data_IF_261989202626
#
_entry.id   IF_261989202626
#
_cell.length_a   1.000
_cell.length_b   1.000
_cell.length_c   1.000
_cell.angle_alpha   90.00
_cell.angle_beta   90.00
_cell.angle_gamma   90.00
#
_symmetry.space_group_name_H-M   'P 1'
#
loop_
_entity.id
_entity.type
_entity.pdbx_description
1 polymer ?
#
# COMPACT_ATOMS: atom_id res chain seq x y z
N UNK A 1 -25.99 -34.27 7.25
CA UNK A 1 -25.37 -34.49 6.80
C UNK A 1 -25.74 -34.24 5.03
N UNK A 2 -25.69 -32.38 5.21
CA UNK A 2 -25.62 -32.67 3.68
C UNK A 2 -24.37 -31.21 3.13
N UNK A 3 -24.26 -31.34 2.63
CA UNK A 3 -22.89 -29.97 2.11
C UNK A 3 -23.16 -28.91 1.44
N UNK A 4 -23.02 -27.44 2.58
CA UNK A 4 -23.70 -26.56 1.70
C UNK A 4 -22.41 -26.04 0.75
N UNK A 5 -22.64 -26.38 -0.27
CA UNK A 5 -21.38 -26.06 -1.30
C UNK A 5 -21.53 -24.54 -1.34
N UNK A 6 -20.01 -24.08 -1.04
CA UNK A 6 -19.27 -22.71 -1.13
C UNK A 6 -19.57 -22.54 -2.41
N UNK A 7 -20.60 -20.99 -2.24
CA UNK A 7 -20.79 -20.10 -3.75
C UNK A 7 -19.46 -19.82 -4.60
N UNK A 8 -19.52 -20.80 -5.81
CA UNK A 8 -18.66 -20.60 -6.58
C UNK A 8 -18.51 -19.03 -7.76
N UNK A 9 -18.16 -17.75 -6.92
CA UNK A 9 -17.84 -16.70 -7.30
C UNK A 9 -17.18 -16.72 -8.94
N UNK A 10 -17.80 -17.19 -9.66
CA UNK A 10 -17.14 -16.72 -11.42
C UNK A 10 -16.17 -15.34 -11.52
N UNK A 11 -15.34 -15.24 -12.40
CA UNK A 11 -14.63 -14.17 -12.48
C UNK A 11 -15.20 -14.28 -14.42
N UNK A 12 -16.13 -14.32 -14.80
CA UNK A 12 -16.41 -14.11 -16.27
C UNK A 12 -17.39 -12.92 -16.71
N UNK A 13 -18.33 -12.40 -15.85
CA UNK A 13 -19.05 -11.07 -15.99
C UNK A 13 -18.65 -10.12 -16.31
N UNK A 14 -18.70 -9.03 -17.15
CA UNK A 14 -18.04 -7.79 -17.73
C UNK A 14 -18.17 -7.12 -16.52
N UNK A 15 -19.22 -6.77 -15.95
CA UNK A 15 -19.72 -6.32 -14.53
C UNK A 15 -19.04 -6.41 -13.41
N UNK A 16 -18.36 -7.33 -13.51
CA UNK A 16 -17.57 -8.02 -12.30
C UNK A 16 -16.25 -7.67 -12.24
N UNK A 17 -16.07 -7.64 -13.84
CA UNK A 17 -14.41 -7.68 -13.82
C UNK A 17 -14.44 -5.93 -13.76
N UNK A 18 -15.60 -5.44 -13.89
CA UNK A 18 -15.39 -3.90 -14.06
C UNK A 18 -15.43 -3.07 -12.56
N UNK A 19 -16.18 -3.86 -11.92
CA UNK A 19 -16.51 -3.83 -10.51
C UNK A 19 -14.80 -3.68 -10.06
N UNK A 20 -14.18 -4.36 -9.87
CA UNK A 20 -12.67 -4.67 -8.96
C UNK A 20 -11.88 -3.67 -9.59
N UNK A 21 -11.74 -3.80 -11.10
CA UNK A 21 -10.73 -2.72 -11.85
C UNK A 21 -11.49 -0.86 -11.03
N UNK A 22 -12.79 -0.91 -10.92
CA UNK A 22 -12.81 0.32 -10.38
C UNK A 22 -12.59 0.26 -8.71
N UNK A 23 -13.08 -0.65 -7.95
CA UNK A 23 -12.47 -0.74 -6.83
C UNK A 23 -10.96 -0.51 -6.46
N UNK A 24 -10.14 -1.23 -6.93
CA UNK A 24 -8.91 -1.24 -7.54
C UNK A 24 -8.25 0.17 -7.72
N UNK A 25 -9.09 0.86 -8.66
CA UNK A 25 -8.57 1.95 -8.81
C UNK A 25 -8.94 3.09 -7.84
N UNK A 26 -10.03 2.75 -7.18
CA UNK A 26 -10.50 4.23 -6.42
C UNK A 26 -10.25 3.96 -5.31
N UNK A 27 -9.25 3.12 -4.10
CA UNK A 27 -9.05 2.68 -3.47
C UNK A 27 -7.72 3.30 -2.62
N UNK A 28 -6.56 4.53 -3.79
CA UNK A 28 -5.36 4.63 -3.10
C UNK A 28 -5.61 6.22 -3.54
N UNK A 29 -6.65 6.68 -4.08
CA UNK A 29 -6.98 8.19 -3.98
C UNK A 29 -6.94 9.06 -3.32
N UNK A 30 -7.88 8.72 -2.24
CA UNK A 30 -8.16 9.44 -1.07
C UNK A 30 -6.53 9.60 -0.26
N UNK A 31 -5.98 8.52 -0.10
CA UNK A 31 -4.59 8.34 0.56
C UNK A 31 -3.56 9.23 -0.22
N UNK A 32 -3.41 9.18 -2.02
CA UNK A 32 -2.64 10.04 -2.08
C UNK A 32 -3.06 11.74 -1.88
N UNK A 33 -4.44 11.89 -2.08
CA UNK A 33 -4.46 13.51 -1.48
C UNK A 33 -3.65 14.08 -0.42
N UNK A 34 -3.39 12.90 0.53
CA UNK A 34 -2.42 13.20 1.67
C UNK A 34 -1.16 13.27 1.01
N UNK A 35 -0.47 12.46 0.56
CA UNK A 35 0.28 12.24 0.36
C UNK A 35 1.18 13.10 -0.72
N UNK A 36 0.65 12.86 -2.40
CA UNK A 36 0.86 13.31 -3.33
C UNK A 36 0.55 14.78 -3.38
N UNK A 37 -0.24 15.21 -2.42
CA UNK A 37 -1.00 16.80 -2.76
C UNK A 37 -0.42 17.29 -1.44
N UNK A 38 0.74 16.62 -0.23
CA UNK A 38 1.15 17.38 0.43
C UNK A 38 1.66 18.68 -0.01
N UNK A 39 2.37 18.82 -0.70
CA UNK A 39 3.06 20.25 -0.68
C UNK A 39 2.08 21.85 -1.19
N UNK A 40 0.72 20.89 -1.75
CA UNK A 40 -0.10 22.09 -1.86
C UNK A 40 -1.05 22.49 -0.34
N UNK A 41 -1.32 21.18 0.22
CA UNK A 41 -2.08 21.11 1.56
C UNK A 41 -1.36 21.87 2.43
N UNK A 42 0.15 21.98 2.77
CA UNK A 42 0.72 22.91 3.62
C UNK A 42 0.76 24.14 3.25
N UNK A 43 0.71 24.46 1.86
CA UNK A 43 0.36 25.64 1.84
C UNK A 43 -0.85 26.49 1.91
N UNK A 44 -1.77 25.70 1.73
CA UNK A 44 -3.23 25.90 1.96
C UNK A 44 -3.43 26.27 3.89
N UNK A 45 -2.98 25.37 4.64
CA UNK A 45 -2.58 25.28 5.83
C UNK A 45 -1.87 26.48 6.61
N UNK A 46 -1.31 27.49 5.62
CA UNK A 46 -0.43 28.28 5.86
C UNK A 46 1.02 27.60 6.92
N UNK A 47 1.70 26.38 6.50
CA UNK A 47 2.85 25.62 7.25
C UNK A 47 3.57 25.75 6.62
N UNK A 48 4.88 26.22 7.10
CA UNK A 48 6.06 26.75 6.96
C UNK A 48 7.04 25.47 5.87
N UNK A 49 7.07 26.11 4.59
CA UNK A 49 7.95 24.91 3.90
C UNK A 49 9.01 23.56 4.38
N UNK A 50 9.99 24.46 5.53
CA UNK A 50 10.96 23.61 6.27
C UNK A 50 10.38 22.48 6.83
N UNK A 51 8.76 22.70 7.53
CA UNK A 51 8.47 21.19 7.73
C UNK A 51 7.75 20.25 7.23
N UNK A 52 7.69 20.26 6.04
CA UNK A 52 7.21 19.70 4.97
C UNK A 52 7.51 18.29 5.04
N UNK A 53 8.88 17.58 5.41
CA UNK A 53 9.26 16.15 5.05
C UNK A 53 8.71 16.04 6.63
N UNK A 54 8.28 16.78 8.04
CA UNK A 54 8.02 16.26 8.84
C UNK A 54 6.30 15.77 8.76
N UNK A 55 5.56 16.96 7.95
CA UNK A 55 3.96 16.67 7.95
C UNK A 55 3.88 15.64 7.23
N UNK A 56 4.58 15.58 5.96
CA UNK A 56 4.66 14.27 4.98
C UNK A 56 4.40 12.79 5.80
N UNK A 57 5.35 12.62 6.83
CA UNK A 57 5.95 11.47 7.49
C UNK A 57 4.70 11.31 8.63
N UNK A 58 4.05 12.38 9.06
CA UNK A 58 3.06 12.19 10.42
C UNK A 58 1.89 11.66 9.25
N UNK A 59 1.65 12.81 8.37
CA UNK A 59 0.24 12.24 7.29
C UNK A 59 0.44 11.08 6.87
N UNK A 60 1.60 10.18 6.25
CA UNK A 60 1.97 9.35 6.23
C UNK A 60 1.48 8.02 6.86
N UNK A 61 2.05 8.46 8.40
CA UNK A 61 2.26 7.46 9.57
C UNK A 61 0.73 7.09 9.90
N UNK A 62 -0.11 8.46 10.08
CA UNK A 62 -1.61 8.30 10.65
C UNK A 62 -2.62 7.19 9.72
N UNK A 63 -2.35 7.75 8.11
CA UNK A 63 -2.97 6.62 6.91
C UNK A 63 -2.69 5.54 6.77
N UNK A 64 -1.62 4.84 7.26
CA UNK A 64 -1.11 3.60 7.37
C UNK A 64 -1.18 3.07 8.73
N UNK A 65 -1.69 3.57 9.60
CA UNK A 65 -1.89 3.07 10.81
C UNK A 65 -3.80 2.92 11.00
N UNK A 66 -3.97 3.82 10.53
CA UNK A 66 -5.52 3.97 10.42
C UNK A 66 -5.99 2.73 9.18
N UNK A 67 -5.26 2.64 8.20
CA UNK A 67 -5.34 1.22 7.37
C UNK A 67 -5.58 0.21 7.65
N UNK A 68 -4.79 -0.07 8.66
CA UNK A 68 -4.15 -1.66 9.31
C UNK A 68 -5.13 -1.46 10.50
N UNK A 69 -5.77 -0.71 11.12
CA UNK A 69 -6.98 -0.35 12.49
C UNK A 69 -8.07 -0.84 11.62
N UNK A 70 -8.39 -0.65 10.67
CA UNK A 70 -9.58 -0.66 9.73
C UNK A 70 -9.28 -2.30 9.66
N UNK A 71 -8.02 -2.68 8.80
CA UNK A 71 -7.97 -4.09 8.52
C UNK A 71 -7.96 -4.94 9.44
N UNK A 72 -7.37 -4.89 10.49
CA UNK A 72 -7.36 -5.45 11.73
C UNK A 72 -8.82 -5.90 12.45
N UNK A 73 -9.57 -4.77 12.21
CA UNK A 73 -11.15 -4.86 12.45
C UNK A 73 -12.19 -5.73 11.70
N UNK A 74 -11.65 -5.53 10.29
CA UNK A 74 -12.17 -6.33 9.43
C UNK A 74 -12.10 -7.97 9.66
N UNK A 75 -10.51 -8.31 9.96
CA UNK A 75 -10.05 -9.23 10.07
C UNK A 75 -10.73 -10.18 11.23
N UNK A 76 -11.35 -9.73 12.07
CA UNK A 76 -11.60 -9.97 13.46
C UNK A 76 -12.85 -10.19 13.49
N UNK A 77 -13.58 -9.42 12.94
CA UNK A 77 -15.16 -9.60 12.34
C UNK A 77 -15.57 -10.96 11.38
N UNK A 78 -14.34 -11.03 10.48
CA UNK A 78 -14.14 -11.85 9.11
C UNK A 78 -14.12 -13.15 9.44
N UNK A 79 -12.72 -13.09 10.67
CA UNK A 79 -12.53 -14.48 11.49
C UNK A 79 -13.66 -15.34 12.33
N UNK A 80 -14.10 -14.27 13.14
CA UNK A 80 -15.26 -14.89 14.11
C UNK A 80 -16.75 -15.02 13.83
N UNK A 81 -17.22 -14.30 12.55
CA UNK A 81 -18.22 -14.77 11.59
C UNK A 81 -18.08 -15.38 10.52
N UNK A 82 -17.10 -16.46 10.08
CA UNK A 82 -16.87 -16.97 8.95
C UNK A 82 -17.76 -18.00 8.36
N UNK A 83 -18.45 -18.48 9.73
CA UNK A 83 -19.39 -20.21 9.39
C UNK A 83 -20.59 -20.00 10.61
N UNK A 84 -21.11 -18.64 11.06
CA UNK A 84 -22.08 -18.36 11.51
C UNK A 84 -23.39 -18.18 10.13
N UNK A 85 -24.69 -19.35 10.43
CA UNK A 85 -25.46 -19.20 9.67
C UNK A 85 -26.05 -17.45 10.36
N UNK A 86 -26.20 -17.07 10.65
CA UNK A 86 -26.74 -15.86 11.15
C UNK A 86 -25.93 -14.48 11.08
N UNK A 87 -24.71 -14.60 10.51
CA UNK A 87 -24.03 -13.52 9.83
C UNK A 87 -24.40 -12.48 8.82
N UNK A 88 -24.53 -11.60 9.00
CA UNK A 88 -25.16 -11.05 7.69
C UNK A 88 -24.53 -10.93 6.33
N UNK A 89 -24.91 -11.44 5.28
CA UNK A 89 -24.77 -11.64 4.24
C UNK A 89 -22.72 -10.57 3.99
N UNK A 90 -21.97 -11.55 3.81
CA UNK A 90 -20.77 -11.04 3.05
C UNK A 90 -20.89 -10.00 2.25
N UNK A 91 -21.36 -9.95 1.02
CA UNK A 91 -21.54 -8.98 0.41
C UNK A 91 -22.52 -7.88 0.81
N UNK A 92 -24.11 -7.88 1.48
CA UNK A 92 -24.30 -6.67 1.96
C UNK A 92 -22.75 -5.84 2.59
N UNK A 93 -22.46 -6.58 3.55
CA UNK A 93 -21.36 -6.08 4.56
C UNK A 93 -20.40 -4.93 3.59
N UNK A 94 -20.07 -5.68 2.16
CA UNK A 94 -19.28 -5.03 1.59
C UNK A 94 -19.85 -4.33 0.99
N UNK A 95 -20.82 -4.10 0.50
CA UNK A 95 -22.04 -3.07 0.04
C UNK A 95 -21.88 -1.66 0.96
N UNK A 96 -22.11 -1.79 2.07
CA UNK A 96 -21.93 -0.98 2.79
C UNK A 96 -21.06 -0.60 3.28
N UNK A 97 -19.67 -1.09 3.22
CA UNK A 97 -18.37 -0.48 3.38
C UNK A 97 -17.90 0.38 2.49
N UNK A 98 -18.41 -0.05 1.07
CA UNK A 98 -18.07 0.79 -0.43
C UNK A 98 -18.74 2.06 -0.65
N UNK A 99 -20.30 2.02 0.04
CA UNK A 99 -21.03 3.30 0.30
C UNK A 99 -20.16 4.40 1.45
N UNK A 100 -19.91 3.70 2.41
CA UNK A 100 -19.05 4.36 3.46
C UNK A 100 -17.92 4.88 3.41
N UNK A 101 -17.20 4.21 2.32
CA UNK A 101 -15.87 5.01 1.94
C UNK A 101 -16.69 5.96 0.77
N UNK A 102 -17.66 6.04 -0.01
CA UNK A 102 -18.12 6.87 -0.73
C UNK A 102 -18.10 8.47 0.28
N UNK A 103 -19.19 8.14 1.44
CA UNK A 103 -19.66 9.28 2.51
C UNK A 103 -18.49 9.48 2.83
N UNK A 104 -17.13 8.98 3.79
CA UNK A 104 -16.37 9.59 4.11
C UNK A 104 -15.14 10.58 2.72
N UNK A 105 -15.38 10.15 1.64
CA UNK A 105 -14.69 11.19 1.16
C UNK A 105 -15.28 12.45 0.64
N UNK A 106 -16.92 12.64 0.55
CA UNK A 106 -17.42 13.39 0.95
C UNK A 106 -16.71 14.66 2.43
N UNK A 107 -17.41 13.57 2.96
CA UNK A 107 -16.85 14.60 4.57
C UNK A 107 -15.41 14.76 4.76
N UNK A 108 -14.33 14.58 3.91
CA UNK A 108 -13.16 14.76 3.72
C UNK A 108 -13.20 15.88 2.64
N UNK A 109 -13.90 16.31 1.76
CA UNK A 109 -14.50 17.20 0.90
C UNK A 109 -14.71 18.87 1.89
N UNK A 110 -15.63 18.49 2.28
CA UNK A 110 -16.31 19.46 3.73
C UNK A 110 -15.33 19.97 4.51
N UNK A 111 -14.57 19.04 4.87
CA UNK A 111 -13.30 19.29 6.15
C UNK A 111 -12.48 20.73 5.44
N UNK A 112 -12.01 20.10 4.45
CA UNK A 112 -10.90 20.98 3.57
C UNK A 112 -11.81 22.04 3.19
N UNK A 113 -12.37 22.18 2.38
CA UNK A 113 -12.92 23.70 1.80
C UNK A 113 -13.37 24.43 3.71
N UNK A 114 -13.72 23.85 4.29
CA UNK A 114 -14.32 24.69 5.54
C UNK A 114 -12.94 25.12 6.07
N UNK A 115 -13.33 26.15 6.93
CA UNK A 115 -12.33 26.82 8.08
C UNK A 115 -11.10 27.79 7.59
N UNK A 116 -12.20 28.58 6.26
CA UNK A 116 -11.76 29.91 6.06
C UNK A 116 -9.93 29.73 5.68
N UNK A 117 -9.44 31.31 6.04
CA UNK A 117 -7.82 31.27 5.44
C UNK A 117 -6.63 30.01 6.22
N UNK A 118 -6.68 29.82 6.96
CA UNK A 118 -5.80 28.80 8.01
C UNK A 118 -6.03 27.44 7.48
N UNK A 119 -7.71 26.66 7.71
CA UNK A 119 -8.17 25.52 7.28
C UNK A 119 -7.88 24.61 8.75
N UNK A 120 -9.00 23.76 8.93
CA UNK A 120 -9.07 22.78 9.68
C UNK A 120 -7.83 21.89 9.80
N UNK A 121 -6.45 22.20 9.73
CA UNK A 121 -5.34 20.89 9.50
C UNK A 121 -5.83 20.08 10.94
N UNK A 122 -6.18 20.09 11.90
CA UNK A 122 -6.58 18.83 12.67
C UNK A 122 -7.51 17.81 12.44
N UNK A 123 -8.62 18.58 12.10
CA UNK A 123 -9.95 17.66 11.43
C UNK A 123 -9.47 17.34 10.21
N UNK A 124 -8.58 17.58 9.34
CA UNK A 124 -8.21 17.23 7.83
C UNK A 124 -7.60 15.79 8.29
N UNK A 125 -6.50 15.94 9.27
CA UNK A 125 -6.06 15.10 9.10
C UNK A 125 -6.67 13.95 10.07
N UNK A 126 -7.20 14.33 10.97
CA UNK A 126 -8.54 12.81 11.19
C UNK A 126 -9.83 12.13 10.57
N UNK A 127 -9.60 13.32 9.29
CA UNK A 127 -10.50 12.80 8.43
C UNK A 127 -9.72 11.82 7.39
N UNK A 128 -8.65 12.61 7.03
CA UNK A 128 -7.88 11.30 6.40
C UNK A 128 -7.52 10.10 6.93
N UNK A 129 -7.05 10.09 8.67
CA UNK A 129 -6.77 9.15 9.34
C UNK A 129 -8.35 8.17 9.11
N UNK A 130 -9.85 8.51 8.88
CA UNK A 130 -10.83 7.70 9.11
C UNK A 130 -11.17 7.03 8.17
N UNK A 131 -10.70 7.62 6.51
CA UNK A 131 -10.65 7.31 5.29
C UNK A 131 -9.92 6.28 5.20
N UNK A 132 -8.63 6.32 5.82
CA UNK A 132 -8.20 5.10 5.48
C UNK A 132 -8.55 4.08 6.35
N UNK A 133 -8.83 4.28 7.58
CA UNK A 133 -9.77 2.97 8.19
C UNK A 133 -11.13 2.10 7.42
N UNK A 134 -11.40 3.29 6.76
CA UNK A 134 -12.61 2.35 5.85
C UNK A 134 -12.10 1.63 4.71
N UNK A 135 -11.07 2.43 4.56
CA UNK A 135 -9.92 1.84 3.35
C UNK A 135 -9.53 0.41 4.01
N UNK A 136 -9.05 0.12 5.29
CA UNK A 136 -8.45 -0.75 5.94
C UNK A 136 -9.35 -1.95 5.65
N UNK A 137 -10.86 -1.75 6.10
CA UNK A 137 -11.85 -2.17 6.21
C UNK A 137 -12.28 -2.92 4.62
N UNK A 138 -12.17 -2.01 3.46
CA UNK A 138 -12.75 -2.31 2.31
C UNK A 138 -11.85 -3.46 1.39
N UNK A 139 -10.79 -3.47 1.98
CA UNK A 139 -9.32 -3.98 1.11
C UNK A 139 -9.56 -5.44 2.52
N UNK A 140 -9.81 -5.93 3.33
CA UNK A 140 -10.15 -7.16 3.79
C UNK A 140 -11.25 -8.04 3.18
N UNK A 141 -12.13 -6.99 2.72
CA UNK A 141 -13.74 -7.83 2.36
C UNK A 141 -13.33 -7.80 0.99
N UNK A 142 -12.81 -6.85 -0.08
CA UNK A 142 -12.05 -7.39 -0.99
C UNK A 142 -11.12 -9.02 -1.57
N UNK A 143 -10.51 -8.81 -0.67
CA UNK A 143 -9.46 -10.15 -0.15
C UNK A 143 -10.48 -11.41 -0.58
N UNK A 144 -11.15 -11.38 0.65
CA UNK A 144 -12.37 -12.33 0.93
C UNK A 144 -13.17 -12.27 -0.24
N UNK A 145 -13.55 -11.67 -1.04
CA UNK A 145 -14.99 -11.50 -2.21
C UNK A 145 -14.11 -11.74 -3.45
N UNK A 146 -13.09 -11.47 -4.07
CA UNK A 146 -12.03 -11.20 -4.50
C UNK A 146 -12.17 -12.82 -5.82
N UNK A 147 -12.24 -13.95 -5.58
CA UNK A 147 -11.70 -15.24 -5.79
C UNK A 147 -10.60 -15.29 -6.86
N UNK A 148 -11.19 -15.52 -8.37
CA UNK A 148 -10.45 -15.56 -9.52
C UNK A 148 -10.69 -13.83 -10.17
N UNK A 149 -11.31 -12.86 -9.73
CA UNK A 149 -11.33 -11.47 -10.06
C UNK A 149 -9.86 -11.00 -9.09
N UNK A 150 -9.08 -10.97 -8.14
CA UNK A 150 -8.30 -10.76 -7.41
C UNK A 150 -7.12 -10.04 -8.54
N UNK A 151 -7.04 -10.62 -9.53
CA UNK A 151 -6.03 -10.21 -10.56
C UNK A 151 -6.53 -8.86 -11.24
N UNK A 152 -7.57 -8.55 -11.50
CA UNK A 152 -7.97 -7.55 -11.96
C UNK A 152 -7.75 -5.69 -10.68
N UNK A 153 -8.43 -6.72 -9.86
CA UNK A 153 -7.98 -5.40 -8.67
C UNK A 153 -6.81 -4.67 -8.38
N UNK A 154 -5.66 -5.68 -8.59
CA UNK A 154 -4.16 -5.77 -8.49
C UNK A 154 -3.74 -4.53 -9.50
N UNK A 155 -4.06 -5.19 -10.64
CA UNK A 155 -3.75 -4.16 -11.92
C UNK A 155 -4.01 -2.82 -11.75
N UNK A 156 -5.54 -2.47 -11.33
CA UNK A 156 -5.52 -1.04 -10.86
C UNK A 156 -5.14 -0.22 -9.75
N UNK A 157 -4.44 -0.94 -8.49
CA UNK A 157 -4.14 -0.73 -7.36
C UNK A 157 -3.08 0.49 -7.62
N UNK A 158 -2.34 0.57 -8.25
CA UNK A 158 -1.13 0.96 -8.35
C UNK A 158 -1.17 2.80 -10.10
N UNK A 159 -2.31 2.29 -10.60
CA UNK A 159 -2.71 3.10 -11.82
C UNK A 159 -3.13 4.23 -11.14
N UNK A 160 -3.66 3.87 -10.10
CA UNK A 160 -4.27 5.47 -9.84
C UNK A 160 -3.32 6.62 -9.15
N UNK A 161 -1.94 6.14 -9.15
CA UNK A 161 -0.90 7.17 -8.93
C UNK A 161 -0.17 7.87 -10.08
N UNK A 162 -0.57 6.88 -11.21
CA UNK A 162 -0.28 7.17 -12.65
C UNK A 162 -1.82 8.43 -12.74
N UNK A 163 -2.82 8.24 -12.39
CA UNK A 163 -3.99 9.21 -12.66
C UNK A 163 -3.71 10.56 -11.96
N UNK A 164 -3.44 10.40 -10.70
CA UNK A 164 -3.12 11.57 -10.01
C UNK A 164 -1.99 12.66 -10.37
N UNK A 165 -0.69 11.74 -10.67
CA UNK A 165 0.01 12.71 -11.24
C UNK A 165 0.04 13.37 -12.79
N UNK A 166 -0.49 12.45 -13.62
CA UNK A 166 -1.30 13.08 -14.69
C UNK A 166 -2.02 14.21 -14.89
N UNK A 167 -2.79 14.01 -13.87
CA UNK A 167 -4.02 15.25 -13.07
C UNK A 167 -3.62 16.31 -12.47
N UNK A 168 -2.10 16.48 -11.51
CA UNK A 168 -1.78 17.65 -11.59
C UNK A 168 -0.39 18.09 -12.48
N UNK A 169 0.07 17.35 -13.00
CA UNK A 169 0.23 18.16 -14.28
C UNK A 169 -0.79 18.69 -15.52
N UNK A 170 -1.59 18.03 -15.46
CA UNK A 170 -2.31 18.52 -16.61
C UNK A 170 -3.13 20.01 -16.27
N UNK A 171 -3.39 20.14 -14.56
CA UNK A 171 -3.73 21.07 -13.52
C UNK A 171 -3.38 22.23 -13.54
N UNK A 172 -1.56 21.88 -13.37
CA UNK A 172 -1.31 23.08 -13.34
C UNK A 172 -1.04 23.29 -14.67
N UNK A 173 -0.45 22.84 -15.79
CA UNK A 173 -0.49 23.21 -17.12
C UNK A 173 -1.51 24.43 -17.49
N UNK A 174 -3.14 24.33 -16.84
CA UNK A 174 -4.18 24.29 -17.65
C UNK A 174 -4.61 25.77 -16.14
N UNK A 175 -3.99 26.02 -14.97
CA UNK A 175 -4.57 26.73 -14.04
C UNK A 175 -3.27 27.20 -13.08
N UNK A 176 -2.13 26.79 -13.93
CA UNK A 176 -0.97 27.17 -13.21
C UNK A 176 -0.61 28.80 -12.84
N UNK A 177 -1.59 29.99 -13.39
CA UNK A 177 -1.30 31.55 -13.45
C UNK A 177 -2.26 32.10 -11.60
N UNK A 178 -0.86 31.27 -11.17
CA UNK A 178 -1.00 31.64 -9.59
C UNK A 178 -1.59 33.75 -9.03
N UNK A 179 -1.53 34.06 -10.45
CA UNK A 179 -2.18 35.88 -10.04
C UNK A 179 -3.52 35.50 -10.34
N UNK A 180 -4.37 34.66 -11.00
CA UNK A 180 -5.56 34.74 -11.18
C UNK A 180 -6.27 33.67 -10.48
N UNK A 181 -5.62 32.58 -10.30
CA UNK A 181 -6.49 31.74 -9.72
C UNK A 181 -5.59 31.32 -7.89
N UNK A 182 -6.20 30.53 -6.85
CA UNK A 182 -5.62 30.02 -5.99
C UNK A 182 -5.06 29.02 -6.11
N UNK A 183 -4.32 28.37 -7.06
CA UNK A 183 -3.94 27.27 -8.03
C UNK A 183 -4.00 26.44 -6.63
N UNK A 184 -2.90 26.08 -5.75
CA UNK A 184 -2.86 25.33 -4.32
C UNK A 184 -3.79 25.18 -3.77
N UNK A 185 -4.99 25.71 -3.30
CA UNK A 185 -6.71 25.24 -2.52
C UNK A 185 -7.09 24.64 -4.03
N UNK A 186 -7.16 25.00 -4.94
CA UNK A 186 -7.98 24.46 -5.67
C UNK A 186 -7.73 22.84 -6.67
N UNK A 187 -6.67 22.58 -7.08
CA UNK A 187 -5.52 21.55 -7.06
C UNK A 187 -6.01 20.39 -6.52
N UNK A 188 -6.20 20.59 -5.30
CA UNK A 188 -6.39 19.94 -4.07
C UNK A 188 -8.35 19.60 -4.02
N UNK A 189 -9.06 20.54 -3.93
CA UNK A 189 -10.34 20.36 -4.00
C UNK A 189 -11.07 19.78 -5.22
N UNK A 190 -10.34 19.75 -6.67
CA UNK A 190 -10.87 19.14 -7.58
C UNK A 190 -10.38 17.88 -7.63
N UNK A 191 -9.03 17.65 -6.92
CA UNK A 191 -8.40 15.84 -6.48
C UNK A 191 -9.66 15.00 -5.41
N UNK A 192 -10.11 15.85 -4.65
CA UNK A 192 -11.02 14.99 -3.95
C UNK A 192 -11.88 15.01 -4.35
N UNK A 193 -13.14 16.23 -5.45
CA UNK A 193 -14.01 15.78 -6.02
C UNK A 193 -14.05 14.92 -7.04
N UNK A 194 -12.95 14.94 -7.90
CA UNK A 194 -12.81 13.76 -8.49
C UNK A 194 -12.82 12.23 -7.95
N UNK A 195 -12.12 11.89 -6.72
CA UNK A 195 -12.38 10.77 -5.88
C UNK A 195 -12.98 10.85 -5.40
N UNK A 196 -14.57 11.36 -5.08
CA UNK A 196 -16.00 11.35 -4.68
C UNK A 196 -16.64 10.88 -5.90
N UNK A 197 -16.19 11.14 -7.25
CA UNK A 197 -17.28 11.02 -8.33
C UNK A 197 -16.33 9.39 -8.37
N UNK A 198 -15.12 9.05 -8.59
CA UNK A 198 -15.03 8.19 -9.00
C UNK A 198 -15.55 6.89 -8.02
N UNK A 199 -15.00 6.97 -6.42
CA UNK A 199 -16.18 6.33 -5.60
C UNK A 199 -17.38 6.10 -5.37
N UNK A 200 -17.86 7.15 -5.97
CA UNK A 200 -19.71 7.05 -6.48
C UNK A 200 -20.09 6.02 -7.05
N UNK A 201 -19.15 6.26 -8.44
CA UNK A 201 -18.98 4.99 -9.51
C UNK A 201 -18.83 3.92 -8.91
N UNK A 202 -17.87 3.83 -8.40
CA UNK A 202 -17.36 2.30 -7.83
C UNK A 202 -18.24 1.66 -7.04
N UNK A 203 -18.85 2.25 -6.19
CA UNK A 203 -20.02 2.04 -5.40
C UNK A 203 -21.19 1.98 -5.71
N UNK A 204 -21.63 2.15 -6.85
CA UNK A 204 -22.77 2.01 -7.55
C UNK A 204 -22.76 1.01 -8.45
N UNK A 205 -21.76 0.95 -8.94
CA UNK A 205 -21.15 -0.69 -10.10
C UNK A 205 -21.36 -2.19 -9.12
N UNK A 206 -20.55 -2.11 -7.94
CA UNK A 206 -20.62 -2.55 -6.48
C UNK A 206 -21.95 -3.19 -6.21
N UNK A 207 -22.69 -1.87 -6.01
CA UNK A 207 -24.26 -2.52 -5.81
C UNK A 207 -24.83 -3.56 -6.65
N UNK A 208 -24.76 -2.70 -8.18
CA UNK A 208 -24.81 -3.75 -8.89
C UNK A 208 -24.65 -5.10 -9.36
N UNK A 209 -23.47 -5.39 -9.17
CA UNK A 209 -23.34 -6.59 -9.19
C UNK A 209 -23.65 -7.36 -7.67
N UNK A 210 -23.46 -6.55 -6.87
CA UNK A 210 -24.02 -8.04 -5.38
C UNK A 210 -25.35 -7.71 -5.01
N UNK A 211 -26.28 -6.89 -5.66
CA UNK A 211 -27.71 -6.82 -5.71
C UNK A 211 -28.05 -8.00 -6.45
N UNK A 212 -27.95 -8.04 -7.73
CA UNK A 212 -28.51 -8.76 -8.73
C UNK A 212 -28.03 -10.37 -8.87
N UNK A 213 -27.07 -10.81 -8.26
CA UNK A 213 -26.43 -12.05 -8.09
C UNK A 213 -26.97 -13.24 -7.27
N UNK A 214 -28.07 -12.61 -6.68
CA UNK A 214 -28.77 -13.75 -5.98
C UNK A 214 -29.69 -15.00 -7.12
N UNK A 215 -30.06 -14.87 -8.02
CA UNK A 215 -30.57 -15.63 -9.05
C UNK A 215 -29.83 -16.01 -10.06
N UNK A 216 -28.08 -16.04 -10.13
CA UNK A 216 -27.78 -16.37 -11.47
C UNK A 216 -26.64 -17.43 -11.01
N UNK A 217 -27.26 -18.71 -11.62
CA UNK A 217 -25.91 -20.15 -11.82
C UNK A 217 -25.26 -19.75 -12.88
N UNK A 218 -24.26 -19.39 -12.52
CA UNK A 218 -22.97 -19.32 -13.77
C UNK A 218 -22.65 -20.75 -13.57
N UNK A 219 -23.32 -21.13 -15.17
CA UNK A 219 -22.76 -22.17 -15.77
C UNK A 219 -21.23 -22.62 -16.03
N UNK A 220 -20.48 -23.55 -15.17
CA UNK A 220 -19.01 -23.57 -15.03
C UNK A 220 -18.17 -23.87 -16.60
N UNK A 221 -17.46 -23.07 -16.93
CA UNK A 221 -16.77 -23.79 -18.34
C UNK A 221 -15.88 -23.19 -18.60
N UNK A 222 -14.58 -23.58 -17.50
CA UNK A 222 -13.26 -22.91 -17.45
C UNK A 222 -12.46 -22.46 -16.17
N UNK A 223 -12.26 -23.31 -15.54
CA UNK A 223 -11.73 -24.04 -13.95
C UNK A 223 -9.98 -23.98 -14.68
N UNK A 224 -9.13 -23.37 -14.05
CA UNK A 224 -7.75 -23.69 -13.57
C UNK A 224 -7.91 -25.17 -12.96
N UNK A 225 -7.68 -25.97 -14.09
CA UNK A 225 -7.83 -27.63 -13.92
C UNK A 225 -7.96 -28.02 -12.49
N UNK A 226 -9.54 -28.75 -12.23
CA UNK A 226 -9.78 -29.03 -10.87
C UNK A 226 -9.14 -31.07 -11.25
N UNK A 227 -7.81 -30.66 -10.94
CA UNK A 227 -6.56 -31.92 -10.83
C UNK A 227 -6.93 -32.23 -9.58
N UNK A 228 -7.72 -32.94 -8.98
CA UNK A 228 -7.70 -33.44 -7.89
C UNK A 228 -8.07 -33.44 -6.61
N UNK A 229 -9.58 -33.86 -5.93
CA UNK A 229 -9.66 -33.74 -4.46
C UNK A 229 -8.26 -34.10 -4.28
N UNK A 230 -7.78 -34.07 -3.33
CA UNK A 230 -6.15 -34.12 -2.54
C UNK A 230 -7.30 -34.11 -1.43
N UNK A 231 -8.06 -34.96 -0.45
CA UNK A 231 -8.60 -34.90 0.57
C UNK A 231 -7.20 -35.36 1.89
N UNK A 232 -6.30 -34.01 1.52
CA UNK A 232 -5.06 -33.47 2.09
C UNK A 232 -4.89 -32.21 3.04
N UNK A 233 -4.73 -32.15 4.30
CA UNK A 233 -4.54 -30.56 4.85
C UNK A 233 -3.20 -30.45 4.73
N UNK A 234 -3.14 -30.12 3.28
CA UNK A 234 -1.40 -29.50 3.44
C UNK A 234 -1.63 -28.13 2.83
N UNK A 235 -1.10 -26.99 3.93
CA UNK A 235 -0.92 -26.14 3.99
C UNK A 235 0.01 -25.73 3.32
N UNK A 236 1.17 -26.30 3.12
CA UNK A 236 2.57 -26.54 2.24
C UNK A 236 2.64 -25.54 1.15
N UNK A 237 1.67 -25.80 0.30
CA UNK A 237 1.27 -24.92 -0.91
C UNK A 237 1.49 -23.86 -0.41
N UNK A 238 0.80 -23.50 0.79
CA UNK A 238 0.11 -21.60 0.93
C UNK A 238 1.42 -21.24 1.57
N UNK A 239 2.26 -22.01 1.89
CA UNK A 239 3.43 -20.95 2.20
C UNK A 239 3.81 -20.28 1.86
N UNK A 240 4.15 -20.60 0.50
CA UNK A 240 5.50 -20.02 -0.68
C UNK A 240 4.64 -18.41 -0.76
N UNK A 241 3.23 -18.27 -1.50
CA UNK A 241 2.74 -17.48 -1.61
C UNK A 241 2.71 -15.97 -0.25
N UNK A 242 2.06 -16.85 0.38
CA UNK A 242 2.05 -16.29 1.75
C UNK A 242 3.47 -15.30 2.35
N UNK A 243 4.49 -16.38 2.47
CA UNK A 243 5.65 -15.60 2.50
C UNK A 243 6.11 -14.67 1.45
N UNK A 244 5.58 -14.99 -0.02
CA UNK A 244 6.29 -13.64 -0.71
C UNK A 244 5.39 -12.34 -0.32
N UNK A 245 3.73 -12.39 -0.08
CA UNK A 245 3.13 -10.89 0.44
C UNK A 245 3.69 -10.63 1.55
N UNK A 246 4.33 -11.02 2.34
CA UNK A 246 4.62 -10.94 4.11
C UNK A 246 5.83 -10.14 4.05
N UNK A 247 6.70 -10.69 3.10
CA UNK A 247 8.14 -10.19 2.91
C UNK A 247 8.34 -9.00 2.14
N UNK A 248 7.80 -8.88 1.01
CA UNK A 248 7.94 -7.93 0.01
C UNK A 248 6.85 -6.51 0.92
N UNK A 249 5.98 -6.60 1.63
CA UNK A 249 4.81 -5.79 2.15
C UNK A 249 5.80 -5.31 3.44
N UNK A 250 6.89 -5.86 3.90
CA UNK A 250 7.70 -5.23 5.06
C UNK A 250 8.80 -4.82 4.65
N UNK A 251 9.79 -5.58 3.60
CA UNK A 251 11.03 -5.13 3.98
C UNK A 251 10.79 -4.12 2.60
N UNK A 252 10.14 -4.02 1.84
CA UNK A 252 10.10 -2.26 0.92
C UNK A 252 10.29 -1.41 1.62
N UNK A 253 8.99 -1.07 2.89
CA UNK A 253 9.12 0.52 3.51
C UNK A 253 10.40 0.52 4.69
N UNK A 254 11.21 -0.49 4.64
CA UNK A 254 12.72 -0.21 5.33
C UNK A 254 13.30 -0.01 4.40
N UNK A 255 13.24 0.41 3.25
CA UNK A 255 14.27 0.72 2.18
C UNK A 255 13.73 1.56 1.57
N UNK A 256 12.69 2.30 0.99
CA UNK A 256 12.19 2.58 0.12
C UNK A 256 10.96 3.77 0.66
N UNK A 257 10.95 4.76 0.50
CA UNK A 257 11.56 5.49 -0.49
C UNK A 257 12.77 6.21 0.37
N UNK A 258 13.07 5.89 1.61
CA UNK A 258 13.45 7.28 1.98
C UNK A 258 15.00 6.79 2.68
N UNK A 259 15.50 5.64 2.50
CA UNK A 259 17.21 5.18 2.30
C UNK A 259 17.61 5.18 0.76
N UNK A 260 16.92 4.64 -0.36
CA UNK A 260 16.79 4.59 -1.67
C UNK A 260 15.81 4.99 -2.51
N UNK A 261 15.90 6.02 -3.20
CA UNK A 261 16.90 6.54 -3.65
C UNK A 261 16.98 7.94 -2.39
N UNK A 262 16.48 8.30 -1.62
CA UNK A 262 16.34 9.46 -0.35
C UNK A 262 17.74 9.69 0.27
N UNK A 263 18.44 8.62 0.73
CA UNK A 263 19.53 8.93 1.55
C UNK A 263 21.09 8.96 0.45
N UNK A 264 20.56 8.27 -0.33
CA UNK A 264 22.07 8.22 -1.73
C UNK A 264 22.32 8.66 -2.30
N UNK A 265 20.84 9.58 -3.06
CA UNK A 265 21.25 10.50 -4.59
C UNK A 265 20.49 12.05 -3.64
N UNK A 266 21.16 12.81 -4.56
CA UNK A 266 20.76 14.15 -4.65
C UNK A 266 18.99 14.05 -4.94
N UNK A 267 18.12 15.34 -3.86
CA UNK A 267 16.84 15.20 -4.55
C UNK A 267 16.21 15.45 -5.75
N UNK A 268 17.05 16.05 -6.91
CA UNK A 268 16.28 15.99 -8.34
C UNK A 268 16.97 14.79 -8.85
N UNK A 269 17.27 14.02 -8.56
CA UNK A 269 17.54 12.55 -9.11
C UNK A 269 16.48 11.32 -8.38
N UNK A 270 16.48 11.94 -6.87
CA UNK A 270 14.87 10.83 -5.86
C UNK A 270 13.53 11.05 -7.19
N UNK A 271 13.70 12.03 -7.64
CA UNK A 271 12.05 12.58 -8.03
C UNK A 271 12.23 11.70 -9.54
N UNK A 272 13.40 11.91 -10.15
CA UNK A 272 13.21 10.93 -11.41
C UNK A 272 13.08 9.53 -11.47
N UNK A 273 13.95 9.62 -10.67
CA UNK A 273 13.39 7.84 -10.00
C UNK A 273 12.13 7.24 -9.35
N UNK A 274 11.64 8.20 -8.44
CA UNK A 274 9.87 7.91 -7.93
C UNK A 274 9.28 7.48 -9.42
N UNK A 275 9.38 9.32 -10.46
CA UNK A 275 8.40 8.87 -11.37
C UNK A 275 8.53 7.64 -12.22
N UNK A 276 9.34 7.42 -11.84
CA UNK A 276 10.14 5.68 -13.11
C UNK A 276 9.30 4.69 -12.75
N UNK A 277 9.56 4.80 -10.83
CA UNK A 277 9.11 3.44 -10.21
C UNK A 277 7.64 3.82 -10.56
N UNK A 278 6.96 5.12 -10.53
CA UNK A 278 5.56 4.85 -10.23
C UNK A 278 5.10 4.45 -11.76
N UNK A 279 5.50 4.38 -13.13
CA UNK A 279 5.13 4.09 -14.19
C UNK A 279 5.13 2.35 -13.41
N UNK A 280 6.12 2.15 -13.56
CA UNK A 280 6.61 0.49 -13.77
C UNK A 280 5.99 -0.37 -12.56
N UNK A 281 5.93 0.24 -11.70
CA UNK A 281 5.14 -0.35 -10.66
C UNK A 281 3.95 -1.26 -10.79
N UNK A 282 3.16 -0.67 -11.83
CA UNK A 282 1.83 -1.49 -12.17
C UNK A 282 1.85 -3.13 -13.37
N UNK A 283 2.92 -2.26 -13.94
CA UNK A 283 3.46 -3.45 -15.11
C UNK A 283 3.05 -5.05 -14.54
N UNK A 284 3.87 -5.52 -13.36
CA UNK A 284 3.36 -7.03 -12.64
C UNK A 284 1.98 -7.58 -12.93
N UNK A 285 1.27 -6.58 -12.22
CA UNK A 285 -0.51 -7.20 -12.10
C UNK A 285 -1.08 -6.95 -13.37
N UNK A 286 -1.01 -5.49 -14.26
CA UNK A 286 -0.94 -5.34 -15.44
C UNK A 286 -1.16 -6.93 -16.54
N UNK A 287 0.02 -7.13 -16.80
CA UNK A 287 0.21 -8.26 -16.99
C UNK A 287 -0.33 -9.42 -16.97
N UNK A 288 -0.83 -9.94 -15.55
CA UNK A 288 -1.40 -11.17 -15.68
C UNK A 288 -3.09 -10.56 -15.56
N UNK A 289 -3.39 -9.69 -15.54
CA UNK A 289 -4.65 -8.96 -15.66
C UNK A 289 -4.99 -9.49 -17.68
N UNK A 290 -3.86 -9.10 -18.29
CA UNK A 290 -4.25 -9.39 -19.80
C UNK A 290 -3.58 -10.49 -19.86
N UNK A 291 -2.89 -11.31 -19.16
CA UNK A 291 -2.48 -12.82 -19.40
C UNK A 291 -4.22 -13.60 -19.18
N UNK A 292 -5.03 -13.09 -18.35
CA UNK A 292 -6.13 -13.75 -17.88
C UNK A 292 -6.90 -13.39 -18.79
N UNK A 293 -7.14 -11.81 -19.29
CA UNK A 293 -8.19 -11.72 -20.35
C UNK A 293 -8.00 -12.01 -21.53
N UNK A 294 -7.05 -12.67 -22.40
CA UNK A 294 -6.51 -12.99 -23.57
C UNK A 294 -6.69 -14.45 -23.72
N UNK A 295 -7.45 -15.09 -22.19
CA UNK A 295 -7.39 -16.61 -22.33
C UNK A 295 -6.05 -18.02 -21.89
N UNK A 296 -5.24 -17.02 -21.54
CA UNK A 296 -3.82 -17.98 -21.50
C UNK A 296 -4.20 -18.31 -20.05
N UNK A 297 -4.99 -18.45 -19.14
CA UNK A 297 -5.55 -18.50 -18.01
C UNK A 297 -4.75 -19.88 -17.01
N UNK A 298 -4.20 -20.78 -18.39
CA UNK A 298 -3.12 -21.64 -17.15
C UNK A 298 -2.06 -21.43 -16.88
N UNK A 299 -1.58 -19.98 -17.56
CA UNK A 299 0.01 -19.03 -16.77
C UNK A 299 -0.71 -18.02 -16.33
N UNK A 300 -1.71 -17.96 -15.38
CA UNK A 300 -1.75 -16.90 -14.29
C UNK A 300 -1.73 -17.36 -13.02
N UNK A 301 -1.26 -16.73 -12.23
CA UNK A 301 -0.75 -16.84 -10.88
C UNK A 301 -1.76 -17.48 -9.62
N UNK A 302 -3.12 -17.19 -10.56
CA UNK A 302 -3.96 -17.76 -9.32
C UNK A 302 -4.66 -18.97 -9.61
N UNK A 303 -4.55 -19.73 -10.64
CA UNK A 303 -4.21 -20.87 -10.76
C UNK A 303 -4.02 -21.87 -9.21
N UNK A 304 -4.10 -22.71 -8.85
CA UNK A 304 -3.44 -23.61 -8.17
C UNK A 304 -1.85 -24.09 -8.38
N UNK A 305 -0.94 -24.45 -7.68
CA UNK A 305 0.42 -23.98 -7.81
C UNK A 305 0.73 -26.24 -7.70
N UNK A 306 -0.32 -27.17 -8.45
CA UNK A 306 0.03 -28.28 -8.37
C UNK A 306 0.56 -28.50 -9.70
N UNK A 307 1.39 -29.55 -9.93
CA UNK A 307 1.37 -30.51 -10.92
C UNK A 307 1.56 -29.52 -12.47
N UNK A 308 2.89 -29.47 -12.74
CA UNK A 308 3.10 -29.00 -13.72
C UNK A 308 3.10 -27.11 -13.54
N UNK A 309 2.57 -26.45 -12.36
CA UNK A 309 1.95 -25.08 -12.10
C UNK A 309 3.11 -24.81 -11.01
N UNK A 310 3.93 -25.63 -10.80
CA UNK A 310 4.98 -24.72 -9.14
C UNK A 310 6.32 -24.41 -9.77
N UNK A 311 6.40 -23.91 -11.10
CA UNK A 311 7.24 -22.86 -11.49
C UNK A 311 7.10 -21.97 -10.60
N UNK A 312 6.28 -21.39 -10.49
CA UNK A 312 5.54 -20.06 -9.36
C UNK A 312 6.29 -19.84 -8.01
N UNK A 313 6.87 -21.33 -7.60
CA UNK A 313 7.21 -20.64 -5.82
C UNK A 313 8.60 -20.42 -6.72
N UNK A 314 9.55 -20.38 -7.93
CA UNK A 314 10.55 -19.93 -8.23
C UNK A 314 10.32 -18.19 -8.04
N UNK A 315 9.48 -17.63 -8.49
CA UNK A 315 9.60 -15.98 -7.79
C UNK A 315 9.85 -16.00 -6.47
N UNK A 316 10.22 -16.77 -5.54
CA UNK A 316 10.66 -16.61 -4.12
C UNK A 316 12.55 -15.92 -4.71
N UNK A 317 12.61 -16.77 -5.71
CA UNK A 317 13.80 -15.80 -6.35
C UNK A 317 14.53 -14.14 -6.11
N UNK A 318 13.28 -13.57 -6.22
CA UNK A 318 13.18 -11.94 -5.53
C UNK A 318 13.27 -11.76 -4.14
N UNK A 319 13.00 -12.97 -3.58
CA UNK A 319 13.47 -12.32 -1.76
C UNK A 319 14.67 -12.36 -1.55
N UNK A 320 15.98 -12.96 -1.75
CA UNK A 320 17.41 -13.21 -2.05
C UNK A 320 18.04 -11.94 -2.88
N UNK A 321 17.13 -11.16 -3.61
CA UNK A 321 17.56 -9.72 -4.59
C UNK A 321 17.53 -8.90 -3.61
N UNK A 322 16.09 -9.30 -3.27
CA UNK A 322 15.48 -7.73 -2.59
C UNK A 322 16.67 -7.80 -1.00
N UNK A 323 17.14 -8.80 -0.44
CA UNK A 323 17.93 -8.80 0.60
C UNK A 323 18.97 -8.01 -0.21
N UNK A 324 19.85 -8.84 -0.80
CA UNK A 324 21.24 -8.35 -1.43
C UNK A 324 20.68 -6.83 -1.66
N UNK A 325 20.46 -6.22 -2.26
CA UNK A 325 19.95 -4.90 -2.44
C UNK A 325 20.09 -4.03 -1.52
N UNK A 326 19.09 -4.70 -0.04
CA UNK A 326 19.15 -3.89 1.07
C UNK A 326 20.58 -3.78 1.80
N UNK A 327 20.75 -4.89 2.08
CA UNK A 327 22.70 -5.17 2.32
C UNK A 327 23.48 -3.92 1.68
N UNK A 328 23.26 -4.27 0.26
CA UNK A 328 24.21 -3.00 -0.64
C UNK A 328 24.14 -1.20 -0.29
N UNK A 329 22.66 -1.20 0.45
CA UNK A 329 21.95 0.20 0.59
C UNK A 329 22.48 0.12 2.06
N UNK A 330 22.54 -0.29 3.15
CA UNK A 330 23.03 -0.73 4.13
C UNK A 330 24.91 -0.05 4.59
N UNK A 331 25.47 -1.27 3.94
CA UNK A 331 26.44 -1.07 3.61
C UNK A 331 27.74 0.36 2.87
N UNK A 332 26.58 1.13 2.01
CA UNK A 332 26.45 2.31 0.98
C UNK A 332 26.84 3.19 2.57
N UNK A 333 25.76 3.27 2.85
CA UNK A 333 25.57 4.18 4.07
C UNK A 333 26.43 4.21 5.27
N UNK A 334 26.69 2.70 5.97
CA UNK A 334 27.79 3.02 6.86
C UNK A 334 29.25 2.78 6.77
N UNK A 335 29.58 2.63 5.77
CA UNK A 335 30.98 2.43 5.25
C UNK A 335 31.54 3.07 3.18
N UNK A 336 31.60 4.49 4.33
CA UNK A 336 31.82 5.35 2.70
C UNK A 336 33.00 4.87 2.09
N UNK A 337 34.26 4.57 2.39
CA UNK A 337 35.16 4.04 1.62
C UNK A 337 34.75 2.04 1.02
N UNK A 338 33.90 1.97 1.23
CA UNK A 338 33.61 0.42 0.43
C UNK A 338 33.44 0.67 -0.78
N UNK A 339 34.11 -0.75 -0.93
CA UNK A 339 33.43 -0.42 -2.81
C UNK A 339 31.88 -0.32 -2.85
N UNK A 340 30.95 -0.63 -2.34
CA UNK A 340 29.73 -0.05 -2.58
C UNK A 340 29.12 0.88 -2.85
N UNK A 341 29.82 1.62 -1.23
CA UNK A 341 29.62 2.92 -1.65
C UNK A 341 29.96 3.91 -2.52
N UNK A 342 31.44 3.26 -2.87
CA UNK A 342 31.80 4.62 -4.21
C UNK A 342 31.40 3.99 -5.52
N UNK A 343 30.68 2.86 -5.77
CA UNK A 343 30.09 2.37 -6.86
C UNK A 343 28.30 2.85 -6.92
N UNK A 344 27.40 3.09 -5.49
CA UNK A 344 26.38 3.33 -5.50
C UNK A 344 26.00 5.44 -4.97
N UNK A 345 26.52 5.50 -4.02
CA UNK A 345 26.61 6.90 -3.26
C UNK A 345 26.96 8.09 -4.74
N UNK A 346 25.95 8.75 -4.68
CA UNK A 346 26.07 10.07 -6.07
C UNK A 346 26.36 9.60 -6.81
N UNK A 347 25.97 8.57 -7.57
CA UNK A 347 25.86 7.59 -8.70
C UNK A 347 24.42 6.95 -9.46
N UNK A 348 24.01 8.34 -9.76
CA UNK A 348 22.12 7.76 -10.35
C UNK A 348 21.89 6.57 -10.95
N UNK A 349 22.79 6.82 -11.52
CA UNK A 349 22.45 5.30 -12.55
C UNK A 349 22.27 4.05 -11.93
N UNK A 350 23.56 3.70 -10.91
CA UNK A 350 23.56 2.82 -10.38
C UNK A 350 22.28 2.62 -9.11
N UNK A 351 22.96 3.73 -8.90
CA UNK A 351 21.36 3.84 -7.50
C UNK A 351 19.75 4.01 -7.74
N UNK A 352 20.18 4.76 -8.81
CA UNK A 352 18.51 3.95 -9.38
C UNK A 352 17.92 3.12 -10.06
N UNK A 353 19.46 2.04 -10.82
CA UNK A 353 19.07 0.62 -11.18
C UNK A 353 18.32 -0.81 -9.73
N UNK A 354 19.13 -0.22 -9.12
CA UNK A 354 19.58 -0.81 -7.35
C UNK A 354 17.92 -0.54 -6.85
N UNK A 355 17.61 0.87 -6.75
CA UNK A 355 16.24 0.76 -6.32
C UNK A 355 15.08 0.39 -7.29
N UNK A 356 15.04 0.46 -8.49
CA UNK A 356 14.51 -0.07 -9.42
C UNK A 356 14.03 -1.82 -9.57
N UNK A 357 15.09 -2.15 -9.18
CA UNK A 357 15.31 -3.57 -8.89
C UNK A 357 14.74 -4.18 -8.13
N UNK A 358 14.99 -3.46 -6.63
CA UNK A 358 14.70 -3.93 -5.20
C UNK A 358 13.24 -3.37 -5.26
N UNK A 359 12.60 -2.81 -6.20
CA UNK A 359 10.64 -2.20 -6.12
C UNK A 359 10.33 -3.11 -6.98
N UNK A 360 10.77 -2.78 -8.41
CA UNK A 360 10.09 -4.36 -9.14
C UNK A 360 9.85 -5.76 -8.47
N UNK A 361 10.87 -6.30 -7.84
CA UNK A 361 10.87 -7.36 -7.09
C UNK A 361 10.28 -7.16 -6.30
N UNK A 362 9.80 -6.60 -5.31
CA UNK A 362 8.49 -6.31 -4.71
C UNK A 362 7.27 -6.39 -5.14
N UNK A 363 7.13 -5.54 -6.41
CA UNK A 363 5.69 -5.66 -7.01
C UNK A 363 5.65 -6.74 -7.72
N UNK A 364 6.46 -7.70 -7.80
CA UNK A 364 6.09 -9.23 -8.48
C UNK A 364 6.18 -10.24 -7.98
N UNK A 365 6.09 -10.04 -6.55
CA UNK A 365 6.30 -11.02 -5.33
C UNK A 365 4.72 -10.90 -4.99
N UNK A 366 4.37 -9.66 -4.90
CA UNK A 366 2.99 -9.35 -4.62
C UNK A 366 1.66 -9.61 -5.46
N UNK A 367 1.98 -9.51 -7.01
CA UNK A 367 1.23 -9.53 -7.92
C UNK A 367 1.13 -10.86 -7.96
N UNK A 368 2.22 -12.36 -7.78
CA UNK A 368 2.21 -13.45 -7.61
C UNK A 368 1.60 -14.09 -6.18
N UNK A 369 2.08 -13.84 -5.33
CA UNK A 369 1.37 -13.86 -4.02
C UNK A 369 -0.09 -13.85 -3.94
N UNK A 370 -0.22 -12.35 -3.85
CA UNK A 370 -1.84 -12.14 -3.13
C UNK A 370 -2.89 -13.23 -4.43
N UNK A 371 -2.82 -13.56 -5.28
CA UNK A 371 -3.95 -14.43 -5.98
C UNK A 371 -3.61 -15.62 -6.09
N UNK A 372 -2.00 -16.32 -5.26
CA UNK A 372 -1.61 -17.35 -5.29
C UNK A 372 -2.10 -18.23 -4.18
N UNK A 373 -2.68 -16.99 -2.85
CA UNK A 373 -2.92 -17.54 -1.29
C UNK A 373 -4.20 -18.59 -1.67
N UNK A 374 -5.30 -17.83 -2.64
CA UNK A 374 -6.47 -18.41 -2.23
C UNK A 374 -7.04 -20.10 -3.24
N UNK A 375 -6.66 -20.36 -3.87
CA UNK A 375 -6.50 -21.67 -5.04
C UNK A 375 -5.45 -22.46 -4.24
N UNK A 376 -4.39 -22.32 -3.35
CA UNK A 376 -3.55 -23.07 -3.16
C UNK A 376 -4.05 -23.32 -1.32
N UNK A 377 -4.72 -22.67 -1.29
CA UNK A 377 -5.31 -22.90 0.51
C UNK A 377 -6.16 -23.87 1.06
N UNK A 378 -6.36 -24.72 -0.12
CA UNK A 378 -7.69 -25.98 0.11
C UNK A 378 -8.87 -25.56 0.50
N UNK A 379 -9.25 -25.82 2.03
CA UNK A 379 -10.39 -26.30 2.46
C UNK A 379 -10.21 -24.59 3.51
N UNK A 380 -9.27 -23.91 3.66
CA UNK A 380 -9.46 -22.86 4.48
C UNK A 380 -8.93 -21.57 3.59
N UNK A 381 -9.28 -21.49 2.52
CA UNK A 381 -9.21 -20.62 1.22
C UNK A 381 -9.76 -18.73 2.13
N UNK A 382 -11.17 -18.99 1.99
CA UNK A 382 -11.62 -17.98 2.99
C UNK A 382 -11.16 -17.15 4.34
N UNK A 383 -9.86 -17.95 4.93
CA UNK A 383 -9.77 -17.42 6.25
C UNK A 383 -8.12 -17.21 5.98
N UNK A 384 -7.67 -17.93 5.39
CA UNK A 384 -5.63 -18.11 4.77
C UNK A 384 -5.81 -16.30 3.88
N UNK A 385 -6.40 -16.32 2.81
CA UNK A 385 -6.51 -15.08 2.23
C UNK A 385 -6.66 -13.89 3.00
N UNK A 386 -7.68 -13.64 3.93
CA UNK A 386 -7.68 -12.80 5.14
C UNK A 386 -5.99 -12.63 6.02
N UNK A 387 -5.94 -13.31 6.50
CA UNK A 387 -4.98 -13.77 7.22
C UNK A 387 -3.39 -13.35 6.70
N UNK A 388 -3.20 -13.60 5.31
CA UNK A 388 -2.38 -13.45 4.89
C UNK A 388 -2.21 -11.83 4.81
N UNK A 389 -3.15 -10.91 3.89
CA UNK A 389 -3.20 -9.70 3.87
C UNK A 389 -3.18 -8.58 5.47
N UNK A 390 -3.99 -9.67 6.33
CA UNK A 390 -3.16 -9.24 7.35
C UNK A 390 -1.74 -9.29 8.05
N UNK A 391 -1.39 -9.94 8.25
CA UNK A 391 0.16 -10.74 8.75
C UNK A 391 0.83 -9.41 7.48
N UNK A 392 1.04 -9.38 6.19
CA UNK A 392 1.24 -8.42 5.14
C UNK A 392 1.08 -7.02 5.76
N UNK A 393 -0.02 -6.55 6.16
CA UNK A 393 0.10 -5.50 6.75
C UNK A 393 0.76 -5.18 7.39
N UNK A 394 0.59 -6.10 8.84
CA UNK A 394 1.23 -5.52 9.94
C UNK A 394 2.73 -6.12 9.97
N UNK A 395 3.10 -6.83 9.04
CA UNK A 395 4.74 -6.89 8.46
C UNK A 395 5.02 -5.30 7.88
N UNK A 396 4.74 -4.54 6.90
CA UNK A 396 4.42 -2.85 6.47
C UNK A 396 4.69 -2.16 7.72
N UNK A 397 3.53 -2.55 9.04
CA UNK A 397 3.52 -1.09 10.18
C UNK A 397 4.71 -1.36 10.96
N UNK A 398 5.31 -2.59 11.34
CA UNK A 398 6.18 -2.64 12.09
C UNK A 398 7.52 -2.41 11.14
N UNK A 399 7.77 -2.80 10.21
CA UNK A 399 9.10 -2.12 9.54
C UNK A 399 9.03 -0.52 8.81
N UNK A 400 7.57 0.00 8.77
CA UNK A 400 7.79 1.15 8.80
C UNK A 400 7.94 2.20 9.40
N UNK A 401 7.59 2.02 10.98
CA UNK A 401 8.27 1.97 12.10
C UNK A 401 9.71 1.82 12.91
N UNK A 402 10.05 0.73 12.69
CA UNK A 402 11.41 0.75 12.60
C UNK A 402 12.46 1.28 11.64
N UNK A 403 11.80 1.34 10.05
CA UNK A 403 12.99 2.05 9.27
C UNK A 403 12.77 3.82 9.49
N UNK A 404 12.07 4.55 10.10
CA UNK A 404 11.55 5.82 10.59
C UNK A 404 12.49 5.86 11.45
N UNK A 405 12.46 5.33 12.56
CA UNK A 405 13.41 5.60 13.88
C UNK A 405 14.39 5.10 14.06
N UNK A 406 15.16 4.31 12.75
CA UNK A 406 16.18 4.49 12.08
C UNK A 406 16.93 5.17 11.50
N UNK A 407 16.39 5.94 10.69
CA UNK A 407 16.86 7.22 9.92
C UNK A 407 16.90 8.40 10.80
N UNK A 408 15.67 8.33 11.72
CA UNK A 408 15.88 9.62 12.69
C UNK A 408 16.90 9.30 13.50
N UNK A 409 17.13 8.16 13.91
CA UNK A 409 18.83 8.02 14.80
C UNK A 409 20.06 8.34 13.42
N UNK A 410 20.06 7.83 12.85
CA UNK A 410 21.21 8.47 11.61
C UNK A 410 21.35 9.58 11.07
N UNK A 411 20.14 10.11 10.86
CA UNK A 411 20.56 11.56 10.70
C UNK A 411 20.88 12.47 11.65
N UNK A 412 21.24 11.72 13.12
CA UNK A 412 21.58 13.04 13.95
C UNK A 412 23.25 13.16 14.72
N UNK A 413 23.26 11.69 13.97
CA UNK A 413 25.59 11.64 13.96
C UNK A 413 25.98 11.52 12.25
N UNK A 414 27.14 12.70 12.72
CA UNK A 414 28.27 12.92 11.41
C UNK A 414 29.10 11.91 11.30
N UNK A 415 29.52 11.44 10.26
CA UNK A 415 30.61 10.37 9.89
C UNK A 415 31.69 10.26 10.75
N UNK A 416 32.11 11.52 11.40
CA UNK A 416 33.23 11.70 11.98
C UNK A 416 33.03 11.66 13.47
N UNK A 417 32.50 11.16 14.06
CA UNK A 417 31.63 10.56 15.32
C UNK A 417 30.91 10.30 15.42
N UNK A 418 31.02 8.49 14.77
CA UNK A 418 30.23 7.74 14.43
C UNK A 418 30.16 6.88 16.00
N UNK A 419 28.64 6.26 15.91
CA UNK A 419 28.15 6.06 17.44
C UNK A 419 29.15 4.37 17.75
N UNK A 420 29.28 4.01 16.05
CA UNK A 420 29.40 2.30 16.74
C UNK A 420 30.84 2.16 16.25
N UNK A 421 31.42 3.31 15.85
CA UNK A 421 32.85 3.27 15.62
C UNK A 421 33.80 2.25 16.95
N UNK A 422 34.56 1.14 16.51
CA UNK A 422 35.06 0.14 17.46
C UNK A 422 34.59 -0.80 18.43
N UNK A 423 32.83 -0.47 17.79
CA UNK A 423 32.12 -2.32 17.90
C UNK A 423 32.49 -3.21 17.16
N UNK A 424 31.83 -4.34 17.87
CA UNK A 424 31.89 -5.59 16.89
C UNK A 424 30.66 -5.51 15.73
N UNK A 425 30.12 -6.14 15.12
CA UNK A 425 29.79 -6.13 13.85
C UNK A 425 27.78 -6.22 14.25
N UNK A 426 27.73 -7.50 15.91
CA UNK A 426 26.67 -7.73 16.25
C UNK A 426 26.44 -6.82 17.16
N UNK A 427 27.18 -6.10 18.58
CA UNK A 427 27.13 -4.71 19.10
C UNK A 427 26.30 -3.52 18.48
N UNK A 428 27.31 -3.27 17.36
CA UNK A 428 26.67 -1.91 16.38
C UNK A 428 25.37 -2.37 15.93
N UNK A 429 25.20 -3.45 14.80
CA UNK A 429 23.67 -3.87 14.58
C UNK A 429 23.01 -4.14 15.68
N UNK A 430 22.79 -4.25 17.13
CA UNK A 430 22.01 -3.93 18.12
C UNK A 430 21.65 -2.84 18.78
N UNK A 431 22.82 -1.92 18.63
CA UNK A 431 22.37 -0.34 19.03
C UNK A 431 21.95 0.59 18.04
N UNK A 432 21.76 -0.19 16.20
CA UNK A 432 20.71 0.71 15.58
C UNK A 432 19.63 0.22 15.43
N UNK A 433 19.34 -0.97 16.02
CA UNK A 433 18.20 -1.40 16.11
C UNK A 433 17.62 -1.28 17.15
N UNK A 434 17.97 -1.06 18.51
CA UNK A 434 17.38 -0.76 19.68
C UNK A 434 17.01 1.25 19.66
N UNK A 435 18.26 1.56 19.26
CA UNK A 435 17.47 2.94 18.33
C UNK A 435 16.59 3.38 17.46
N UNK A 436 16.26 2.68 16.99
CA UNK A 436 15.18 2.25 15.80
C UNK A 436 13.97 2.12 16.67
N UNK A 437 13.81 1.10 17.49
CA UNK A 437 12.74 1.14 18.76
C UNK A 437 11.75 2.08 18.97
N UNK A 438 13.20 2.44 20.06
CA UNK A 438 13.19 3.75 20.92
C UNK A 438 12.48 5.24 20.42
N UNK A 439 13.19 5.16 19.02
CA UNK A 439 12.42 6.66 18.38
C UNK A 439 11.57 5.70 17.52
N UNK A 440 11.03 4.96 16.99
CA UNK A 440 10.05 4.32 16.39
C UNK A 440 8.89 4.30 17.18
N UNK A 441 8.48 4.04 18.24
CA UNK A 441 7.70 3.92 20.18
C UNK A 441 7.22 5.18 19.95
N UNK A 442 8.29 6.62 19.71
CA UNK A 442 8.53 7.56 20.05
C UNK A 442 7.30 8.65 18.54
N UNK A 443 7.72 8.19 17.66
CA UNK A 443 6.79 8.71 16.15
C UNK A 443 5.66 7.92 16.20
N UNK A 444 5.25 6.79 16.69
CA UNK A 444 4.44 6.32 17.11
C UNK A 444 3.35 6.94 18.07
N UNK A 445 4.09 7.32 19.18
CA UNK A 445 3.04 7.96 19.88
C UNK A 445 2.38 9.58 20.01
N UNK A 446 3.17 10.03 18.91
CA UNK A 446 3.56 11.71 18.23
C UNK A 446 2.11 11.56 17.13
N UNK A 447 1.82 10.39 16.75
CA UNK A 447 0.48 10.16 15.65
C UNK A 447 -0.75 10.42 16.38
N UNK A 448 -0.91 10.32 17.58
CA UNK A 448 -2.32 10.77 18.68
C UNK A 448 -2.06 12.17 18.97
N UNK A 449 -2.04 13.00 18.12
CA UNK A 449 -1.98 14.49 18.35
C UNK A 449 -3.39 15.10 18.62
N UNK A 450 -3.81 15.59 19.54
CA UNK A 450 -4.57 16.33 19.64
C UNK A 450 -4.43 17.80 18.75
N UNK A 451 -3.52 18.28 18.49
CA UNK A 451 -3.26 19.64 17.75
C UNK A 451 -1.91 19.47 16.86
N UNK A 452 -1.80 19.09 15.66
CA UNK A 452 -1.03 18.68 14.75
C UNK A 452 -0.58 20.02 14.16
N UNK A 453 -0.82 21.78 14.64
CA UNK A 453 -0.42 22.58 14.31
C UNK A 453 0.40 22.72 14.99
N UNK A 454 0.10 22.90 16.73
CA UNK A 454 0.70 23.50 17.19
C UNK A 454 1.96 22.13 17.63
N UNK A 455 1.82 20.59 17.74
CA UNK A 455 2.69 19.64 17.52
C UNK A 455 4.20 19.99 16.73
N UNK A 456 3.37 20.13 15.05
CA UNK A 456 4.80 20.84 14.29
C UNK A 456 5.49 21.92 14.69
N UNK A 457 5.09 22.63 15.02
CA UNK A 457 5.84 24.32 15.39
C UNK A 457 6.79 23.82 16.89
N UNK A 458 6.09 23.27 17.41
CA UNK A 458 6.78 22.68 18.76
C UNK A 458 8.22 22.21 18.48
N UNK A 459 7.97 21.58 17.32
CA UNK A 459 9.47 20.71 16.83
C UNK A 459 10.25 21.47 16.62
N UNK A 460 10.54 22.59 15.77
CA UNK A 460 11.00 23.52 15.73
C UNK A 460 11.45 24.16 16.46
N UNK A 461 11.27 24.52 17.78
CA UNK A 461 11.78 25.11 18.73
C UNK A 461 13.20 23.72 19.77
N UNK A 462 12.40 22.71 19.61
CA UNK A 462 13.51 21.56 20.26
C UNK A 462 14.85 21.90 19.17
N UNK A 463 14.70 21.84 17.61
CA UNK A 463 15.70 21.85 16.63
C UNK A 463 16.73 23.14 17.04
N UNK A 464 16.07 24.19 17.12
CA UNK A 464 16.89 25.52 17.77
C UNK A 464 17.66 25.73 19.06
N UNK A 465 17.29 24.84 19.64
CA UNK A 465 17.77 24.80 21.21
C UNK A 465 18.92 23.03 20.99
N UNK A 466 19.40 22.79 20.47
CA UNK A 466 20.07 21.89 19.81
C UNK A 466 21.07 22.59 18.74
#
# INVERSE_FOLDING_TARGET
MASAGSEKNGCKEANKIAAYLLVGFSLLLTLRVGMNGAPFCMKRFKIPEHLFSLYVSRVHNVIELGGFMGQFVSTIYTIKYNDSINAPAKDKISIVINLLFFLINIVLFFVFVTGGEEGHLTDFYWALALSAFIYGMNLTFILKLAGECIVYYLSTLHVSGIFVSVYHYLFLKFFGNRRKFNTDFLIITWQIVLSIIITGVTAGVWISVYHKNNNDQSTDNGKCGENGKTNGNSVDHVFSPMLMCVFAQGIVYVFYPAIAPGLIVDFRHVNKIDQALLIIAPIPAITFAVLDATGHKDYSPKCEWSSGKAYWHGTLIFIPVMIICGYLFIKALHYPHSGPALAIINKPRMAGFLTILFYLSHMILLAVGFPGVEKNSGGYKDYLTVVNGFMATTSMIIFVFLAEGYINEFKKHDMSNWPTEGLSAKRAFGFWFDKAIQNGWKNFKLIFTRDLRRDLLSALDMNFKR
#
